data_IF_010145925912
#
_entry.id   IF_010145925912
#
_cell.length_a   1.000
_cell.length_b   1.000
_cell.length_c   1.000
_cell.angle_alpha   90.00
_cell.angle_beta   90.00
_cell.angle_gamma   90.00
#
_symmetry.space_group_name_H-M   'P 1'
#
loop_
_entity.id
_entity.type
_entity.pdbx_description
1 polymer ?
#
# COMPACT_ATOMS: atom_id res chain seq x y z
N UNK A 1 55.44 -30.24 14.92
CA UNK A 1 54.35 -28.74 14.84
C UNK A 1 53.35 -29.39 13.30
N UNK A 2 52.41 -29.32 14.18
CA UNK A 2 50.94 -29.70 13.49
C UNK A 2 50.55 -27.83 12.95
N UNK A 3 50.80 -27.85 11.49
CA UNK A 3 49.39 -26.65 10.91
C UNK A 3 48.02 -26.90 11.00
N UNK A 4 47.70 -25.94 12.14
CA UNK A 4 46.26 -25.75 11.94
C UNK A 4 45.50 -25.64 10.95
N UNK A 5 44.56 -26.60 10.04
CA UNK A 5 43.53 -26.41 9.11
C UNK A 5 42.93 -25.13 9.00
N UNK A 6 43.07 -23.69 8.82
CA UNK A 6 41.95 -22.97 9.20
C UNK A 6 40.90 -23.43 8.29
N UNK A 7 39.99 -23.58 8.87
CA UNK A 7 38.04 -23.78 8.46
C UNK A 7 37.91 -22.37 7.68
N UNK A 8 37.83 -22.54 6.48
CA UNK A 8 37.13 -21.03 5.51
C UNK A 8 35.55 -20.89 6.27
N UNK A 9 35.09 -19.91 6.30
CA UNK A 9 33.78 -19.77 6.65
C UNK A 9 33.11 -20.12 5.66
N UNK A 10 32.02 -20.96 6.00
CA UNK A 10 30.92 -21.05 4.92
C UNK A 10 30.27 -20.02 3.99
N UNK A 11 30.72 -20.17 2.60
CA UNK A 11 30.54 -19.30 1.31
C UNK A 11 29.05 -19.11 1.64
N UNK A 12 28.48 -17.63 1.55
CA UNK A 12 26.96 -17.41 1.60
C UNK A 12 26.55 -18.22 0.96
N UNK A 13 25.18 -19.15 1.82
CA UNK A 13 24.32 -19.85 0.87
C UNK A 13 22.80 -18.76 0.51
N UNK A 14 23.03 -17.86 0.53
CA UNK A 14 21.76 -16.72 0.22
C UNK A 14 22.40 -16.55 -1.09
N UNK A 15 22.91 -16.68 -2.00
CA UNK A 15 23.80 -16.11 -3.30
C UNK A 15 22.67 -16.99 -4.34
N UNK A 16 22.32 -18.38 -3.80
CA UNK A 16 22.34 -19.23 -5.08
C UNK A 16 21.21 -20.33 -4.56
N UNK A 17 20.11 -19.88 -4.06
CA UNK A 17 19.01 -20.39 -4.01
C UNK A 17 18.10 -20.96 -5.44
N UNK A 18 18.19 -21.71 -5.20
CA UNK A 18 17.23 -22.90 -6.79
C UNK A 18 16.29 -22.12 -7.17
N UNK A 19 15.55 -21.89 -8.34
CA UNK A 19 14.17 -21.40 -8.42
C UNK A 19 13.27 -22.30 -8.06
N UNK A 20 13.33 -23.63 -7.45
CA UNK A 20 12.61 -24.27 -6.51
C UNK A 20 12.45 -24.15 -5.57
N UNK A 21 13.73 -23.72 -4.79
CA UNK A 21 13.72 -23.39 -3.45
C UNK A 21 12.70 -22.08 -3.47
N UNK A 22 12.90 -20.83 -4.22
CA UNK A 22 12.10 -19.78 -4.13
C UNK A 22 10.94 -19.61 -3.69
N UNK A 23 10.19 -20.68 -4.93
CA UNK A 23 8.97 -21.19 -5.05
C UNK A 23 8.63 -22.10 -4.24
N UNK A 24 9.23 -22.32 -3.21
CA UNK A 24 8.89 -23.79 -2.08
C UNK A 24 8.67 -22.38 -0.89
N UNK A 25 9.14 -21.53 -0.64
CA UNK A 25 8.89 -20.16 -0.18
C UNK A 25 7.81 -19.25 -0.39
N UNK A 26 7.84 -18.89 -1.32
CA UNK A 26 6.52 -18.06 -1.38
C UNK A 26 5.04 -19.05 -2.08
N UNK A 27 5.56 -20.40 -2.02
CA UNK A 27 4.18 -21.39 -1.08
C UNK A 27 3.93 -21.14 0.14
N UNK A 28 4.83 -21.38 0.71
CA UNK A 28 4.71 -20.88 2.27
C UNK A 28 4.30 -20.04 2.78
N UNK A 29 4.95 -18.55 2.71
CA UNK A 29 4.44 -17.33 2.66
C UNK A 29 3.63 -16.79 2.62
N UNK A 30 2.73 -17.73 1.43
CA UNK A 30 1.21 -17.27 0.88
C UNK A 30 0.46 -18.44 2.00
N UNK A 31 0.78 -19.37 2.08
CA UNK A 31 0.03 -20.21 2.87
C UNK A 31 -0.40 -19.70 4.34
N UNK A 32 1.06 -19.12 5.41
CA UNK A 32 1.06 -18.72 6.35
C UNK A 32 0.03 -16.98 6.29
N UNK A 33 0.15 -16.56 5.11
CA UNK A 33 -0.61 -14.90 4.99
C UNK A 33 -2.35 -15.35 4.95
N UNK A 34 -2.75 -16.65 4.16
CA UNK A 34 -4.24 -16.99 4.27
C UNK A 34 -4.48 -17.53 5.58
N UNK A 35 -3.59 -18.06 6.08
CA UNK A 35 -3.80 -18.70 7.75
C UNK A 35 -3.97 -17.32 8.59
N UNK A 36 -3.42 -16.04 8.77
CA UNK A 36 -3.81 -14.95 8.91
C UNK A 36 -4.94 -14.35 8.91
N UNK A 37 -5.22 -14.02 7.30
CA UNK A 37 -6.63 -13.83 6.89
C UNK A 37 -7.70 -14.52 7.12
N UNK A 38 -7.30 -15.95 7.38
CA UNK A 38 -8.82 -16.93 7.93
C UNK A 38 -9.22 -16.41 9.30
N UNK A 39 -7.77 -16.64 9.71
CA UNK A 39 -7.99 -16.12 11.18
C UNK A 39 -8.85 -15.26 11.64
N UNK A 40 -8.54 -14.16 11.04
CA UNK A 40 -8.99 -12.70 11.25
C UNK A 40 -10.47 -12.63 10.44
N UNK A 41 -10.84 -13.32 9.56
CA UNK A 41 -12.02 -13.59 8.89
C UNK A 41 -13.23 -14.27 10.02
N UNK A 42 -12.76 -15.54 10.29
CA UNK A 42 -13.61 -15.77 11.42
C UNK A 42 -14.32 -15.00 12.51
N UNK A 43 -12.81 -14.34 13.07
CA UNK A 43 -12.90 -13.32 14.41
C UNK A 43 -14.19 -12.26 13.36
N UNK A 44 -13.81 -11.40 12.43
CA UNK A 44 -14.82 -10.63 12.02
C UNK A 44 -16.58 -11.29 12.01
N UNK A 45 -16.43 -12.39 11.10
CA UNK A 45 -17.71 -13.53 11.38
C UNK A 45 -18.37 -13.36 12.87
N UNK A 46 -17.36 -13.56 13.96
CA UNK A 46 -18.28 -13.26 14.92
C UNK A 46 -18.59 -12.16 15.36
N UNK A 47 -17.59 -11.32 15.37
CA UNK A 47 -18.07 -10.10 15.45
C UNK A 47 -19.14 -9.32 14.60
N UNK A 48 -19.53 -9.96 13.45
CA UNK A 48 -20.10 -9.15 12.63
C UNK A 48 -22.15 -8.91 13.69
N UNK A 49 -22.62 -9.29 14.25
CA UNK A 49 -23.48 -8.89 15.09
C UNK A 49 -23.58 -8.09 16.13
N UNK A 50 -22.16 -7.91 16.52
CA UNK A 50 -21.82 -7.00 17.31
C UNK A 50 -21.14 -5.76 17.20
N UNK A 51 -21.33 -5.24 16.04
CA UNK A 51 -21.51 -4.12 15.23
C UNK A 51 -21.09 -3.62 13.89
N UNK A 52 -20.26 -5.13 13.49
CA UNK A 52 -19.38 -4.90 12.25
C UNK A 52 -20.33 -4.38 11.09
N UNK A 53 -21.72 -5.48 10.97
CA UNK A 53 -22.71 -5.17 10.24
C UNK A 53 -23.17 -3.94 9.93
N UNK A 54 -23.95 -3.11 11.14
CA UNK A 54 -23.88 -1.73 11.26
C UNK A 54 -22.92 -0.69 10.87
N UNK A 55 -21.55 -0.89 11.26
CA UNK A 55 -20.47 -0.13 10.52
C UNK A 55 -20.29 0.11 9.42
N UNK A 56 -20.46 -1.19 8.14
CA UNK A 56 -20.24 -1.25 7.21
C UNK A 56 -21.67 -1.04 6.31
N UNK A 57 -22.91 -0.94 7.27
CA UNK A 57 -24.36 -0.15 6.59
C UNK A 57 -24.41 1.13 6.72
N UNK A 58 -24.03 1.82 7.73
CA UNK A 58 -23.59 3.05 8.04
C UNK A 58 -23.12 3.93 6.68
N UNK A 59 -22.40 3.95 5.75
CA UNK A 59 -22.66 4.63 4.88
C UNK A 59 -24.15 5.26 3.85
N UNK A 60 -24.35 3.62 3.82
CA UNK A 60 -25.45 3.83 2.70
C UNK A 60 -26.48 4.83 3.71
N UNK A 61 -26.56 3.82 4.84
CA UNK A 61 -28.10 4.93 5.40
C UNK A 61 -27.71 6.52 6.10
N UNK A 62 -26.49 6.97 5.67
CA UNK A 62 -26.59 8.42 5.38
C UNK A 62 -26.73 9.23 4.32
N UNK A 63 -27.06 8.11 3.31
CA UNK A 63 -27.65 8.74 1.94
C UNK A 63 -28.90 9.52 2.17
N UNK A 64 -29.54 10.20 1.89
CA UNK A 64 -30.72 10.91 2.01
C UNK A 64 -31.80 9.83 1.25
N UNK A 65 -33.00 10.12 2.63
CA UNK A 65 -34.23 9.27 2.19
C UNK A 65 -35.41 8.98 0.85
N UNK A 66 -35.15 10.55 0.19
CA UNK A 66 -35.41 10.65 -0.66
C UNK A 66 -35.05 10.22 -2.16
N UNK A 67 -34.10 9.63 -2.03
CA UNK A 67 -33.27 8.93 -3.16
C UNK A 67 -33.17 7.08 -2.80
N UNK A 68 -33.64 6.49 -1.70
CA UNK A 68 -33.67 5.08 -1.08
C UNK A 68 -35.23 4.82 -1.70
N UNK A 69 -34.93 3.82 -2.46
CA UNK A 69 -36.33 3.04 -2.85
C UNK A 69 -36.93 2.42 -1.87
N UNK A 70 -36.52 1.69 -1.07
CA UNK A 70 -36.92 1.35 0.16
C UNK A 70 -37.24 2.53 1.57
N UNK A 71 -37.34 3.24 1.10
CA UNK A 71 -37.04 4.65 2.70
C UNK A 71 -38.31 4.79 3.22
N UNK A 72 -39.20 3.56 3.94
CA UNK A 72 -40.40 4.69 4.87
C UNK A 72 -39.90 5.85 5.62
N UNK A 73 -40.39 6.24 6.09
CA UNK A 73 -40.89 7.54 7.31
C UNK A 73 -40.09 6.64 8.13
N UNK A 74 -39.06 6.20 8.70
CA UNK A 74 -38.73 5.72 10.04
C UNK A 74 -37.63 5.58 10.16
N UNK A 75 -36.44 5.26 11.27
CA UNK A 75 -35.18 4.95 11.43
C UNK A 75 -34.64 3.38 10.51
N UNK A 76 -35.34 2.55 9.88
CA UNK A 76 -35.46 1.53 9.36
C UNK A 76 -34.49 1.24 8.19
N UNK A 77 -32.79 1.80 8.17
CA UNK A 77 -32.28 1.76 6.74
C UNK A 77 -31.88 -0.08 6.76
N UNK A 78 -32.70 -0.66 5.86
CA UNK A 78 -32.53 -2.31 5.60
C UNK A 78 -31.75 -1.89 3.55
N UNK A 79 -31.05 -3.00 3.69
CA UNK A 79 -30.85 -3.40 2.33
C UNK A 79 -31.49 -4.50 1.93
N UNK A 80 -31.43 -4.50 0.83
CA UNK A 80 -32.79 -5.38 -0.25
C UNK A 80 -31.79 -7.00 -0.78
N UNK A 81 -32.35 -7.81 0.14
CA UNK A 81 -31.69 -9.47 -0.58
C UNK A 81 -32.65 -10.16 -1.17
N UNK A 82 -32.61 -10.26 -2.39
CA UNK A 82 -32.77 -11.19 -3.47
C UNK A 82 -32.86 -12.59 -3.19
N UNK A 83 -31.79 -13.18 -2.74
CA UNK A 83 -31.34 -14.53 -3.10
C UNK A 83 -31.46 -15.28 -1.68
N UNK A 84 -32.01 -16.43 -1.26
CA UNK A 84 -32.26 -17.07 -0.36
C UNK A 84 -31.09 -17.47 0.23
N UNK A 85 -29.90 -17.38 -0.20
CA UNK A 85 -28.41 -17.72 -0.04
C UNK A 85 -28.06 -16.35 0.51
N UNK A 86 -28.35 -15.37 0.29
CA UNK A 86 -27.56 -13.64 -0.05
C UNK A 86 -27.05 -13.42 1.40
N UNK A 87 -28.03 -13.32 2.41
CA UNK A 87 -27.66 -13.10 3.67
C UNK A 87 -26.68 -13.75 4.13
N UNK A 88 -26.11 -15.07 4.33
CA UNK A 88 -25.31 -15.73 4.57
C UNK A 88 -24.05 -15.24 3.97
N UNK A 89 -24.05 -15.25 2.46
CA UNK A 89 -23.36 -15.63 1.89
C UNK A 89 -22.29 -13.70 2.19
N UNK A 90 -23.54 -12.34 2.42
CA UNK A 90 -23.44 -11.33 2.54
C UNK A 90 -22.30 -11.20 3.83
N UNK A 91 -22.80 -12.21 4.66
CA UNK A 91 -21.85 -11.76 6.58
C UNK A 91 -20.83 -12.51 5.94
N UNK A 92 -20.71 -13.54 5.82
CA UNK A 92 -19.22 -13.65 4.89
C UNK A 92 -18.19 -13.59 4.22
N UNK A 93 -18.60 -12.56 2.95
CA UNK A 93 -18.28 -11.85 2.77
C UNK A 93 -17.62 -10.17 3.49
N UNK A 94 -18.36 -9.72 4.28
CA UNK A 94 -17.89 -8.44 5.44
C UNK A 94 -16.76 -9.27 6.16
N UNK A 95 -16.74 -10.36 6.65
CA UNK A 95 -16.14 -10.97 7.31
C UNK A 95 -14.74 -10.87 6.82
N UNK A 96 -14.83 -11.93 5.51
CA UNK A 96 -13.65 -11.60 4.52
C UNK A 96 -12.88 -10.38 4.36
N UNK A 97 -13.18 -9.13 3.99
CA UNK A 97 -13.22 -8.07 3.56
C UNK A 97 -12.70 -7.32 4.97
N UNK A 98 -13.49 -7.36 5.87
CA UNK A 98 -12.72 -6.72 7.07
C UNK A 98 -11.55 -7.39 7.58
N UNK A 99 -11.41 -8.62 7.64
CA UNK A 99 -10.59 -9.95 7.94
C UNK A 99 -9.35 -9.51 7.18
N UNK A 100 -9.07 -9.35 6.29
CA UNK A 100 -7.90 -8.74 5.38
C UNK A 100 -7.62 -7.44 5.79
N UNK A 101 -8.58 -6.49 6.34
CA UNK A 101 -7.68 -5.00 6.06
C UNK A 101 -7.41 -5.67 7.96
N UNK A 102 -7.80 -6.01 8.67
CA UNK A 102 -7.37 -6.18 9.59
C UNK A 102 -6.44 -7.24 9.99
N UNK A 103 -5.95 -8.51 9.03
CA UNK A 103 -4.74 -9.17 9.29
C UNK A 103 -3.94 -8.08 8.37
N UNK A 104 -4.03 -7.07 7.59
CA UNK A 104 -2.83 -6.33 6.97
C UNK A 104 -1.55 -6.49 7.40
N UNK A 105 -1.09 -6.21 8.62
CA UNK A 105 0.24 -6.08 9.41
C UNK A 105 1.03 -7.54 9.06
N UNK A 106 0.29 -8.68 9.15
CA UNK A 106 0.57 -9.96 9.16
C UNK A 106 0.67 -10.21 7.70
N UNK A 107 -0.18 -10.16 6.75
CA UNK A 107 0.13 -10.37 5.37
C UNK A 107 0.94 -9.87 4.45
N UNK A 108 0.82 -8.18 4.67
CA UNK A 108 2.23 -7.42 4.45
C UNK A 108 3.79 -8.20 4.67
N UNK A 109 3.78 -8.40 6.27
CA UNK A 109 4.68 -8.79 6.65
C UNK A 109 5.81 -9.66 5.67
N UNK A 110 4.28 -10.94 5.34
CA UNK A 110 4.68 -12.24 4.69
C UNK A 110 5.13 -11.93 3.29
N UNK A 111 4.65 -11.12 2.73
CA UNK A 111 5.09 -10.47 1.44
C UNK A 111 6.55 -9.63 1.39
N UNK A 112 6.45 -8.60 2.05
CA UNK A 112 8.11 -8.09 2.17
C UNK A 112 9.32 -9.17 2.46
N UNK A 113 8.98 -10.05 3.21
CA UNK A 113 10.25 -11.05 3.44
C UNK A 113 10.03 -12.14 2.73
N UNK A 114 9.17 -11.98 1.20
CA UNK A 114 9.40 -12.81 0.31
C UNK A 114 10.55 -11.97 -0.88
N UNK A 115 10.13 -10.50 -0.62
CA UNK A 115 11.32 -9.57 -1.23
C UNK A 115 12.25 -9.30 -0.96
N UNK A 116 12.77 -9.27 0.32
CA UNK A 116 13.89 -9.46 1.05
C UNK A 116 14.93 -10.23 1.29
N UNK A 117 14.74 -11.30 0.34
CA UNK A 117 16.12 -12.31 0.84
C UNK A 117 17.54 -12.06 -0.20
N UNK A 118 17.14 -11.08 -0.75
CA UNK A 118 18.41 -10.76 -1.68
C UNK A 118 19.13 -9.38 -0.97
N UNK A 119 18.60 -8.85 0.24
CA UNK A 119 19.30 -7.79 1.13
C UNK A 119 19.91 -8.23 2.12
N UNK A 120 21.22 -7.31 2.09
CA UNK A 120 22.51 -8.02 3.17
C UNK A 120 21.65 -7.77 4.37
N UNK A 121 22.73 -8.67 5.55
CA UNK A 121 22.07 -8.90 7.21
C UNK A 121 21.66 -7.37 7.68
N UNK A 122 22.43 -6.83 7.42
CA UNK A 122 22.08 -5.73 8.00
C UNK A 122 20.75 -4.56 7.68
N UNK A 123 20.54 -4.83 7.05
CA UNK A 123 19.57 -4.14 6.00
C UNK A 123 17.68 -5.20 7.07
N UNK A 124 17.92 -5.93 7.03
CA UNK A 124 16.97 -6.40 7.73
C UNK A 124 15.87 -6.10 8.75
N UNK A 125 16.79 -4.57 9.52
CA UNK A 125 16.33 -3.77 10.61
C UNK A 125 14.83 -3.05 9.44
N UNK A 126 15.17 -2.31 8.39
CA UNK A 126 14.52 -2.05 7.41
C UNK A 126 13.48 -2.54 7.38
N UNK A 127 12.86 -3.67 7.26
CA UNK A 127 11.64 -4.36 6.80
C UNK A 127 10.75 -4.53 7.90
N UNK A 128 11.20 -4.24 9.18
CA UNK A 128 9.96 -4.20 10.35
C UNK A 128 9.22 -2.77 10.36
N UNK A 129 9.93 -1.36 9.74
CA UNK A 129 9.48 -0.17 9.76
C UNK A 129 8.76 -0.32 8.20
N UNK A 130 8.99 -1.12 7.29
CA UNK A 130 8.43 -1.27 5.89
C UNK A 130 7.15 -1.26 6.27
N UNK A 131 6.96 -2.67 7.09
CA UNK A 131 5.78 -2.72 7.48
C UNK A 131 4.75 -2.46 8.22
N UNK A 132 5.87 -1.48 9.24
CA UNK A 132 5.20 -0.54 9.96
C UNK A 132 3.93 0.36 8.78
N UNK A 133 4.88 0.81 8.39
CA UNK A 133 4.43 2.20 7.06
C UNK A 133 3.69 1.67 6.47
N UNK A 134 3.94 0.21 5.52
CA UNK A 134 2.74 -0.62 4.91
C UNK A 134 1.12 -0.11 5.51
N UNK A 135 1.75 -0.91 6.44
CA UNK A 135 0.38 -1.48 7.35
C UNK A 135 -0.60 0.15 7.81
N UNK A 136 -0.25 0.86 8.14
CA UNK A 136 -0.67 2.37 8.51
C UNK A 136 -1.11 2.90 7.16
N UNK A 137 -0.48 2.88 6.13
CA UNK A 137 -0.79 3.87 4.62
C UNK A 137 -2.17 2.73 4.44
N UNK A 138 -2.11 1.31 4.45
CA UNK A 138 -3.36 0.35 3.75
C UNK A 138 -4.45 0.71 5.00
N UNK A 139 -4.48 1.07 6.05
CA UNK A 139 -5.46 1.92 7.02
C UNK A 139 -5.40 3.05 6.96
N UNK A 140 -4.69 3.77 6.44
CA UNK A 140 -4.59 5.38 5.96
C UNK A 140 -5.87 4.81 4.25
N UNK A 141 -5.87 4.45 3.84
CA UNK A 141 -6.06 4.02 2.67
C UNK A 141 -7.82 3.65 2.52
N UNK A 142 -7.82 2.28 3.81
CA UNK A 142 -9.37 1.78 4.05
C UNK A 142 -10.07 2.81 5.13
N UNK A 143 -9.33 3.83 5.37
CA UNK A 143 -10.17 5.12 6.25
C UNK A 143 -10.88 6.02 5.18
N UNK A 144 -9.95 5.74 4.35
CA UNK A 144 -10.30 7.15 3.14
C UNK A 144 -11.54 6.72 2.04
N UNK A 145 -11.11 5.33 1.87
CA UNK A 145 -12.33 4.77 0.81
C UNK A 145 -13.82 4.60 2.09
N UNK A 146 -13.28 3.98 3.11
CA UNK A 146 -14.92 4.36 3.87
C UNK A 146 -15.81 5.31 3.97
N UNK A 147 -14.76 6.78 3.88
CA UNK A 147 -15.12 8.06 4.06
C UNK A 147 -15.76 8.22 2.53
N UNK A 148 -15.31 7.89 1.52
CA UNK A 148 -15.66 8.34 -0.15
C UNK A 148 -16.80 7.31 -0.35
N UNK A 149 -17.47 6.43 0.33
CA UNK A 149 -17.98 5.38 0.51
C UNK A 149 -19.73 6.42 0.09
N UNK A 150 -20.25 7.52 1.01
CA UNK A 150 -21.18 8.30 0.87
C UNK A 150 -21.24 9.18 -0.46
N UNK A 151 -20.09 9.73 -0.26
CA UNK A 151 -20.06 10.66 -1.54
C UNK A 151 -20.27 9.96 -3.12
N UNK A 152 -19.86 9.04 -3.68
CA UNK A 152 -19.78 7.55 -4.37
C UNK A 152 -21.30 7.23 -4.57
N UNK A 153 -21.94 6.90 -3.54
CA UNK A 153 -23.14 6.53 -3.36
C UNK A 153 -24.26 7.56 -4.14
N UNK A 154 -23.75 9.08 -3.28
CA UNK A 154 -24.89 9.81 -3.24
C UNK A 154 -24.46 10.31 -5.02
N UNK A 155 -23.37 10.38 -5.58
CA UNK A 155 -23.06 10.61 -6.85
C UNK A 155 -23.98 10.09 -7.72
N UNK A 156 -23.45 8.66 -7.58
CA UNK A 156 -24.27 7.29 -8.42
C UNK A 156 -26.01 7.05 -8.82
N UNK A 157 -26.42 7.73 -7.36
CA UNK A 157 -27.74 7.90 -7.27
C UNK A 157 -28.34 8.90 -7.86
N UNK A 158 -27.82 9.75 -7.63
CA UNK A 158 -28.31 11.32 -8.56
C UNK A 158 -27.90 11.67 -10.04
N UNK A 159 -26.99 10.56 -10.03
CA UNK A 159 -26.47 10.39 -11.80
C UNK A 159 -28.04 9.61 -12.47
N UNK A 160 -28.94 8.97 -11.72
CA UNK A 160 -30.17 8.29 -12.05
C UNK A 160 -31.29 9.21 -12.35
N UNK A 161 -31.19 10.66 -11.93
CA UNK A 161 -31.81 11.36 -11.76
C UNK A 161 -33.21 11.72 -11.05
N UNK A 162 -33.96 12.83 -11.20
CA UNK A 162 -34.79 12.93 -9.62
C UNK A 162 -36.02 12.52 -9.95
N UNK A 163 -36.46 11.58 -10.81
CA UNK A 163 -37.82 10.40 -10.96
C UNK A 163 -37.50 9.12 -10.72
N UNK A 164 -36.43 8.97 -10.31
CA UNK A 164 -35.82 7.34 -10.53
C UNK A 164 -35.34 7.13 -8.94
N UNK A 165 -36.28 5.79 -8.22
CA UNK A 165 -35.79 5.52 -7.38
C UNK A 165 -34.38 3.88 -7.60
N UNK A 166 -33.42 4.21 -7.14
CA UNK A 166 -32.97 3.28 -6.86
C UNK A 166 -32.84 2.14 -5.39
N UNK A 167 -33.69 0.95 -6.26
CA UNK A 167 -33.54 -0.23 -5.23
C UNK A 167 -32.17 -1.10 -5.37
N UNK A 168 -31.14 -0.35 -4.28
CA UNK A 168 -29.78 -0.62 -3.83
C UNK A 168 -30.06 -2.50 -3.56
N UNK A 169 -29.34 -3.64 -4.00
CA UNK A 169 -29.22 -4.61 -2.98
C UNK A 169 -28.08 -4.59 -2.29
N UNK A 170 -28.37 -5.59 -1.50
CA UNK A 170 -27.19 -5.88 -0.58
C UNK A 170 -25.61 -6.29 -1.34
N UNK A 171 -26.25 -6.81 -2.33
CA UNK A 171 -24.98 -7.63 -2.93
C UNK A 171 -24.22 -6.35 -3.93
N UNK A 172 -24.62 -5.62 -4.43
CA UNK A 172 -24.06 -4.40 -4.99
C UNK A 172 -23.75 -3.54 -4.14
N UNK A 173 -23.98 -2.78 -3.45
CA UNK A 173 -23.56 -2.23 -1.90
C UNK A 173 -22.19 -2.78 -1.38
N UNK A 174 -21.97 -4.23 -1.23
CA UNK A 174 -21.05 -4.56 -1.00
C UNK A 174 -19.78 -4.88 -2.19
N UNK A 175 -20.02 -5.04 -2.90
CA UNK A 175 -19.46 -5.07 -4.40
C UNK A 175 -18.82 -3.69 -4.78
N UNK A 176 -19.78 -2.76 -4.88
CA UNK A 176 -19.06 -1.33 -4.70
C UNK A 176 -17.71 -0.92 -3.31
N UNK A 177 -18.37 -0.87 -2.24
CA UNK A 177 -17.95 -1.80 -1.00
C UNK A 177 -16.03 -1.55 -1.53
N UNK A 178 -16.75 -3.25 -1.98
CA UNK A 178 -15.02 -3.91 -2.37
C UNK A 178 -14.32 -3.12 -3.22
N UNK A 179 -14.71 -3.02 -3.94
CA UNK A 179 -14.00 -2.11 -5.18
C UNK A 179 -13.38 -0.73 -4.59
N UNK A 180 -14.04 -0.28 -4.13
CA UNK A 180 -13.72 0.96 -3.71
C UNK A 180 -12.37 0.60 -2.03
N UNK A 181 -12.60 -0.13 -1.29
CA UNK A 181 -11.46 -0.25 -0.88
C UNK A 181 -10.16 -1.12 -1.08
N UNK A 182 -10.41 -2.28 -2.40
CA UNK A 182 -9.47 -2.34 -3.17
C UNK A 182 -8.51 -1.29 -3.95
N UNK A 183 -9.44 -0.33 -4.44
CA UNK A 183 -9.05 0.68 -5.06
C UNK A 183 -8.12 1.61 -4.64
N UNK A 184 -8.79 2.62 -3.34
CA UNK A 184 -7.85 2.92 -2.32
C UNK A 184 -6.81 2.16 -1.65
N UNK A 185 -6.99 1.22 -0.97
CA UNK A 185 -5.68 0.08 -0.42
C UNK A 185 -4.90 0.12 -1.06
N UNK A 186 -4.43 -0.85 -2.38
CA UNK A 186 -3.54 -1.49 -3.04
C UNK A 186 -3.03 0.36 -3.29
N UNK A 187 -3.87 1.47 -3.99
CA UNK A 187 -2.97 2.60 -4.51
C UNK A 187 -2.26 2.98 -3.56
N UNK A 188 -2.56 3.30 -2.52
CA UNK A 188 -1.88 3.54 -1.07
C UNK A 188 -0.62 3.13 -1.18
N UNK A 189 -0.37 1.54 -1.63
CA UNK A 189 0.70 1.01 -1.20
C UNK A 189 1.45 1.39 -2.85
N UNK A 190 1.58 1.52 -3.66
CA UNK A 190 2.17 1.96 -4.69
C UNK A 190 3.23 3.13 -4.45
N UNK A 191 3.41 4.14 -3.54
CA UNK A 191 4.02 5.34 -3.54
C UNK A 191 5.05 4.46 -2.67
N UNK A 192 4.55 3.60 -1.67
CA UNK A 192 5.80 2.74 -0.83
C UNK A 192 6.26 1.90 -1.42
N UNK A 193 5.91 1.32 -2.50
CA UNK A 193 6.68 0.37 -3.40
C UNK A 193 7.61 1.15 -4.38
N UNK A 194 7.48 2.25 -4.48
CA UNK A 194 8.53 3.18 -5.35
C UNK A 194 9.49 3.27 -4.18
N UNK A 195 9.38 3.66 -2.63
CA UNK A 195 10.52 3.80 -1.39
C UNK A 195 11.30 2.11 -1.55
N UNK A 196 10.45 1.57 -1.78
CA UNK A 196 11.26 -0.22 -1.49
C UNK A 196 11.93 -0.27 -3.05
N UNK A 197 11.91 -0.36 -3.64
CA UNK A 197 12.66 -0.25 -5.06
C UNK A 197 14.10 0.61 -4.73
N UNK A 198 13.68 1.80 -3.82
CA UNK A 198 14.50 2.72 -3.79
C UNK A 198 15.90 2.30 -3.08
N UNK A 199 15.78 1.54 -2.11
CA UNK A 199 15.96 0.97 -0.53
C UNK A 199 17.12 -0.28 -1.35
N UNK A 200 16.76 -0.57 -2.15
CA UNK A 200 16.78 -2.22 -2.64
C UNK A 200 18.05 -1.72 -4.10
N UNK A 201 18.29 -0.32 -4.23
CA UNK A 201 18.81 0.24 -5.29
C UNK A 201 18.42 0.16 -7.02
N UNK A 202 17.29 -0.61 -7.14
CA UNK A 202 17.05 -0.25 -8.33
C UNK A 202 16.42 1.18 -9.11
N UNK A 203 15.68 1.62 -8.08
CA UNK A 203 15.43 3.48 -8.04
C UNK A 203 16.24 4.17 -7.78
N UNK A 204 17.03 5.13 -8.46
CA UNK A 204 17.38 5.77 -7.99
C UNK A 204 16.68 7.45 -7.83
N UNK A 205 17.33 8.46 -7.35
CA UNK A 205 16.55 9.62 -6.39
C UNK A 205 16.45 10.38 -7.97
N UNK A 206 17.71 10.32 -8.56
CA UNK A 206 17.55 10.99 -10.07
C UNK A 206 16.22 11.12 -11.10
N UNK A 207 16.14 9.67 -10.90
CA UNK A 207 14.80 8.98 -11.55
C UNK A 207 13.64 9.68 -11.42
N UNK A 208 13.44 9.34 -10.03
CA UNK A 208 12.51 10.00 -9.74
C UNK A 208 12.00 11.06 -9.64
N UNK A 209 13.20 12.32 -9.54
CA UNK A 209 13.50 13.66 -9.80
C UNK A 209 13.21 13.88 -10.78
N UNK A 210 13.76 13.60 -11.99
CA UNK A 210 13.47 14.00 -13.29
C UNK A 210 11.70 13.54 -14.08
N UNK A 211 11.60 12.23 -13.21
CA UNK A 211 10.03 12.29 -13.66
C UNK A 211 9.20 12.31 -12.65
N UNK A 212 9.19 13.43 -11.68
CA UNK A 212 8.21 13.83 -10.58
C UNK A 212 6.78 14.36 -11.68
N UNK A 213 7.06 15.06 -12.94
CA UNK A 213 5.89 15.42 -13.51
C UNK A 213 4.82 14.17 -14.29
N UNK A 214 5.62 13.40 -14.61
CA UNK A 214 5.16 12.20 -15.25
C UNK A 214 4.29 11.65 -13.83
N UNK A 215 4.81 11.31 -12.56
CA UNK A 215 4.62 10.55 -11.38
C UNK A 215 3.06 11.17 -10.97
N UNK A 216 2.93 12.46 -11.43
CA UNK A 216 2.02 12.90 -11.19
C UNK A 216 0.93 12.92 -11.83
N UNK A 217 1.43 13.15 -12.99
CA UNK A 217 0.42 12.94 -13.94
C UNK A 217 -0.51 11.83 -14.00
N UNK A 218 0.18 10.21 -14.15
CA UNK A 218 -0.01 9.33 -14.06
C UNK A 218 -0.89 8.56 -12.69
N UNK A 219 -0.40 9.44 -11.44
CA UNK A 219 -0.75 9.35 -9.93
C UNK A 219 -2.70 9.89 -10.42
N UNK A 220 -2.92 10.84 -11.13
CA UNK A 220 -4.40 11.25 -11.39
C UNK A 220 -5.12 10.14 -12.45
N UNK A 221 -4.30 10.14 -13.55
CA UNK A 221 -4.90 9.25 -14.63
C UNK A 221 -5.13 7.62 -13.73
N UNK A 222 -4.35 7.27 -13.11
CA UNK A 222 -4.43 5.90 -12.37
C UNK A 222 -5.57 6.21 -11.29
N UNK A 223 -5.91 7.13 -10.64
CA UNK A 223 -6.98 7.06 -10.07
C UNK A 223 -8.44 7.87 -10.49
N UNK A 224 -8.06 8.33 -11.97
CA UNK A 224 -9.47 8.47 -13.10
C UNK A 224 -9.96 6.95 -13.16
N UNK A 225 -9.09 6.40 -13.64
CA UNK A 225 -9.73 4.69 -14.04
C UNK A 225 -10.01 3.52 -12.79
N UNK A 226 -8.81 3.89 -11.89
CA UNK A 226 -9.52 2.67 -10.73
C UNK A 226 -10.82 3.17 -9.91
N UNK A 227 -11.09 4.28 -9.41
CA UNK A 227 -11.96 5.02 -8.95
C UNK A 227 -13.40 4.41 -9.37
N UNK A 228 -14.37 3.76 -8.96
CA UNK A 228 -15.66 3.08 -9.31
C UNK A 228 -16.52 4.19 -10.14
N UNK A 229 -16.61 5.14 -9.15
CA UNK A 229 -17.21 6.09 -9.10
C UNK A 229 -17.52 7.54 -10.55
N UNK A 230 -16.15 7.21 -10.89
CA UNK A 230 -15.11 8.36 -12.10
C UNK A 230 -16.04 9.93 -11.68
N UNK A 231 -15.99 10.32 -10.71
CA UNK A 231 -16.47 11.67 -10.44
C UNK A 231 -15.22 11.87 -9.69
N UNK A 232 -15.17 13.66 -9.97
CA UNK A 232 -13.63 14.42 -9.49
C UNK A 232 -13.78 14.42 -7.89
N UNK A 233 -15.11 14.48 -7.33
CA UNK A 233 -14.32 14.28 -5.55
C UNK A 233 -13.93 13.14 -5.28
N UNK A 234 -14.19 12.40 -5.30
CA UNK A 234 -13.57 10.70 -5.01
C UNK A 234 -12.12 10.18 -5.94
N UNK A 235 -12.32 10.95 -6.94
CA UNK A 235 -11.02 11.09 -7.66
C UNK A 235 -10.00 12.05 -7.37
N UNK A 236 -9.85 13.34 -6.54
CA UNK A 236 -9.38 13.64 -6.14
C UNK A 236 -9.14 13.78 -4.56
N UNK A 237 -9.43 13.14 -3.83
CA UNK A 237 -9.54 12.70 -2.24
C UNK A 237 -8.59 10.75 -2.44
N UNK A 238 -8.53 10.59 -3.64
CA UNK A 238 -7.26 9.59 -3.95
C UNK A 238 -6.34 10.20 -4.15
N UNK A 239 -6.69 11.19 -5.11
CA UNK A 239 -4.88 11.66 -6.13
C UNK A 239 -4.55 12.40 -4.96
N UNK A 240 -4.82 13.53 -4.97
CA UNK A 240 -4.13 14.25 -3.92
C UNK A 240 -3.24 13.66 -2.40
N UNK A 241 -3.78 12.71 -1.89
CA UNK A 241 -2.99 11.86 -0.59
C UNK A 241 -1.95 11.13 -1.74
N UNK A 242 -2.32 10.40 -2.45
CA UNK A 242 -0.91 9.61 -3.29
C UNK A 242 -0.15 10.70 -4.11
N UNK A 243 -0.63 11.81 -4.16
CA UNK A 243 0.86 12.71 -4.67
C UNK A 243 1.75 13.18 -3.88
N UNK A 244 1.17 13.47 -2.50
CA UNK A 244 2.22 14.09 -1.31
C UNK A 244 2.95 12.76 -0.64
N UNK A 245 2.06 11.73 -0.53
CA UNK A 245 2.78 10.28 -0.54
C UNK A 245 3.79 9.94 -1.91
N UNK A 246 3.64 10.26 -3.04
CA UNK A 246 5.14 10.10 -3.87
C UNK A 246 5.69 11.54 -3.88
N UNK A 247 5.50 12.44 -3.22
CA UNK A 247 6.46 13.46 -2.71
C UNK A 247 7.11 12.98 -1.79
N UNK A 248 6.71 12.79 -0.65
CA UNK A 248 7.31 11.87 0.37
C UNK A 248 8.43 11.02 0.11
N UNK A 249 7.44 10.02 -1.26
CA UNK A 249 8.69 8.90 -1.01
C UNK A 249 10.00 9.54 -1.98
N UNK A 250 9.74 10.51 -2.74
CA UNK A 250 10.97 11.20 -3.54
C UNK A 250 11.61 11.90 -2.56
N UNK A 251 11.29 12.75 -1.51
CA UNK A 251 12.21 12.94 -0.40
C UNK A 251 12.98 11.73 0.54
N UNK A 252 12.58 10.72 0.74
CA UNK A 252 12.79 9.11 1.26
C UNK A 252 14.15 9.30 0.18
N UNK A 253 13.94 8.68 -0.78
CA UNK A 253 15.02 8.82 -1.64
C UNK A 253 16.17 8.96 -2.00
N UNK A 254 15.75 10.93 -1.37
CA UNK A 254 17.10 11.50 -1.67
C UNK A 254 17.94 11.59 -0.26
N UNK A 255 17.30 11.05 0.83
CA UNK A 255 17.56 10.86 2.23
C UNK A 255 18.76 9.67 2.33
N UNK A 256 18.38 8.70 1.39
CA UNK A 256 18.62 7.53 1.37
C UNK A 256 19.64 7.20 0.49
N UNK A 257 20.29 8.02 -0.53
CA UNK A 257 20.78 8.02 -1.92
C UNK A 257 21.94 8.75 -0.95
N UNK A 258 21.27 10.36 -0.79
CA UNK A 258 22.79 11.12 0.13
C UNK A 258 23.51 10.51 1.09
N UNK A 259 23.05 9.15 1.80
CA UNK A 259 23.35 8.69 2.65
C UNK A 259 24.29 7.21 2.27
N UNK A 260 23.67 7.00 1.62
CA UNK A 260 24.47 5.61 0.79
C UNK A 260 25.90 6.03 -0.05
N UNK A 261 25.60 7.58 -1.01
CA UNK A 261 26.38 7.92 -1.59
C UNK A 261 27.77 8.15 -0.10
N UNK A 262 27.75 8.99 0.80
CA UNK A 262 28.32 9.47 2.10
C UNK A 262 29.03 7.64 2.46
N UNK A 263 28.35 7.66 2.46
CA UNK A 263 28.93 5.90 2.63
C UNK A 263 30.40 5.20 2.02
N UNK A 264 30.06 5.14 0.87
CA UNK A 264 30.73 4.94 -0.08
C UNK A 264 31.76 5.34 -0.38
N UNK A 265 32.16 7.02 0.04
CA UNK A 265 32.87 7.51 0.15
C UNK A 265 33.70 7.08 1.31
N UNK A 266 33.10 7.35 2.57
CA UNK A 266 33.86 6.78 3.60
C UNK A 266 34.70 4.96 3.40
N UNK A 267 33.58 4.36 2.96
CA UNK A 267 34.70 3.17 2.45
C UNK A 267 35.88 3.15 1.55
N UNK A 268 35.98 3.67 0.57
CA UNK A 268 36.78 4.37 -0.13
C UNK A 268 38.34 4.61 0.42
N UNK A 269 37.86 5.17 1.54
CA UNK A 269 39.25 5.85 2.53
C UNK A 269 39.86 4.56 3.38
N UNK A 270 38.78 3.60 3.21
CA UNK A 270 39.13 2.36 3.87
C UNK A 270 40.75 1.55 3.57
N UNK A 271 40.46 2.06 2.05
CA UNK A 271 41.08 0.65 0.91
C UNK A 271 43.04 1.77 1.24
N UNK A 272 42.58 2.84 1.61
CA UNK A 272 44.18 3.46 1.57
C UNK A 272 44.43 2.99 2.88
N UNK A 273 45.83 3.05 2.82
CA UNK A 273 46.95 2.10 3.45
C UNK A 273 46.99 3.61 4.99
N UNK A 274 47.06 3.28 6.49
CA UNK A 274 47.92 4.84 7.21
C UNK A 274 48.88 5.71 6.85
N UNK A 275 49.15 5.18 5.82
CA UNK A 275 50.96 5.55 5.74
C UNK A 275 50.69 6.17 4.55
N UNK A 276 49.75 6.33 3.20
CA UNK A 276 49.27 6.77 1.84
C UNK A 276 48.50 7.87 1.98
N UNK A 277 49.05 9.08 1.16
CA UNK A 277 47.89 10.09 0.89
C UNK A 277 46.58 10.00 0.64
N UNK A 278 45.44 10.59 0.98
CA UNK A 278 44.33 10.25 0.75
C UNK A 278 44.40 11.00 -0.72
N UNK A 279 43.86 9.85 -1.76
CA UNK A 279 44.09 10.42 -3.07
C UNK A 279 42.87 12.11 -3.04
N UNK A 280 43.55 13.00 -3.45
CA UNK A 280 42.58 14.13 -3.52
C UNK A 280 42.03 14.73 -4.54
N UNK A 281 40.41 14.62 -4.32
CA UNK A 281 39.88 14.73 -5.42
C UNK A 281 40.01 15.96 -6.40
N UNK A 282 40.92 16.48 -7.16
CA UNK A 282 41.16 18.02 -7.84
C UNK A 282 40.32 18.25 -8.85
N UNK A 283 39.02 17.51 -9.15
CA UNK A 283 38.20 18.16 -9.72
C UNK A 283 37.66 19.34 -9.13
N UNK A 284 37.49 20.69 -9.38
CA UNK A 284 37.73 22.07 -9.03
C UNK A 284 36.11 22.06 -8.86
N UNK A 285 35.42 22.09 -7.22
CA UNK A 285 34.31 22.66 -7.30
C UNK A 285 33.54 23.21 -8.23
N UNK A 286 32.34 23.29 -9.13
CA UNK A 286 31.69 24.51 -9.67
C UNK A 286 30.58 25.54 -9.28
N UNK A 287 31.31 26.74 -9.10
CA UNK A 287 31.28 27.23 -8.13
C UNK A 287 29.54 27.75 -8.43
N UNK A 288 28.68 28.43 -7.31
CA UNK A 288 27.36 28.36 -7.75
C UNK A 288 27.34 29.51 -8.66
N UNK A 289 26.74 29.61 -9.55
CA UNK A 289 26.43 30.72 -10.61
C UNK A 289 25.95 31.86 -9.69
N UNK A 290 26.40 32.92 -9.96
CA UNK A 290 26.07 34.67 -9.10
C UNK A 290 24.19 34.72 -9.58
N UNK A 291 23.13 34.91 -8.77
CA UNK A 291 21.96 35.06 -9.32
C UNK A 291 21.89 36.30 -9.77
N UNK A 292 21.45 35.99 -10.74
CA UNK A 292 21.28 37.54 -11.69
C UNK A 292 20.47 38.54 -11.51
N UNK A 293 21.02 39.24 -10.64
CA UNK A 293 20.16 40.87 -11.20
C UNK A 293 19.68 41.24 -12.43
N UNK A 294 18.24 41.32 -12.42
CA UNK A 294 17.45 42.12 -13.54
C UNK A 294 16.27 42.18 -13.30
#
# INVERSE_FOLDING_TARGET
MAAGRKRRPPRDAAATMSLIAHLRELRNRIALALLFIAIATAICFWWYDHGLGAFIRAPYCAVPSDQRALGGSGSDCALLITDVFGGALIRLKIAFIAGIVLSAPFWLFQIWRFITPGLKQNEKRYGLTFVAASSALFALGAVLAYYSLKAGLTLLIGLAGNNVAVALTAQDYLGFVVSVLLAFGVSFEVPLLAVALNLVGVLTYAVLKKSRRWIFFLTIVFAAFITPTQDPFTMLLMALPMCLLFEAAIQIARVVDKRRARRADVESFHDVGDDEASPLDATPSSLDEPVGQR
#
